data_IF_761737974837
#
_entry.id   IF_761737974837
#
_cell.length_a   1.000
_cell.length_b   1.000
_cell.length_c   1.000
_cell.angle_alpha   90.00
_cell.angle_beta   90.00
_cell.angle_gamma   90.00
#
_symmetry.space_group_name_H-M   'P 1'
#
loop_
_entity.id
_entity.type
_entity.pdbx_description
1 polymer ?
#
# COMPACT_ATOMS: atom_id res chain seq x y z
N UNK A 1 28.31 15.85 5.97
CA UNK A 1 27.81 14.99 5.39
C UNK A 1 27.57 14.22 4.98
N UNK A 2 27.94 13.82 5.09
CA UNK A 2 28.16 12.88 4.52
C UNK A 2 27.67 11.78 4.65
N UNK A 3 27.07 11.94 4.32
CA UNK A 3 27.04 10.69 4.71
C UNK A 3 25.32 10.05 5.04
N UNK A 4 24.70 11.08 4.38
CA UNK A 4 23.74 10.62 4.17
C UNK A 4 23.54 10.63 2.35
N UNK A 5 23.63 9.03 3.15
CA UNK A 5 22.60 7.99 1.59
C UNK A 5 21.53 8.54 1.50
N UNK A 6 21.53 9.16 0.99
CA UNK A 6 19.85 9.30 0.36
C UNK A 6 19.20 8.69 -0.38
N UNK A 7 19.35 7.19 0.53
CA UNK A 7 18.94 5.90 -0.11
C UNK A 7 17.64 6.38 -0.65
N UNK A 8 16.87 6.55 -1.86
CA UNK A 8 16.21 6.08 -2.84
C UNK A 8 15.43 4.89 -1.52
N UNK A 9 13.63 5.78 -0.94
CA UNK A 9 13.36 4.70 -0.72
C UNK A 9 13.16 3.11 -0.89
N UNK A 10 12.94 1.89 -0.30
CA UNK A 10 13.11 0.95 -1.05
C UNK A 10 11.42 0.04 -0.96
N UNK A 11 10.94 1.00 -0.30
CA UNK A 11 9.53 1.17 -0.83
C UNK A 11 9.18 1.18 -2.19
N UNK A 12 8.56 0.71 -2.95
CA UNK A 12 7.94 0.90 -4.30
C UNK A 12 6.60 1.83 -4.32
N UNK A 13 5.68 1.00 -4.06
CA UNK A 13 4.82 1.66 -3.87
C UNK A 13 3.66 0.68 -2.42
N UNK A 14 2.77 1.42 -1.86
CA UNK A 14 2.19 0.94 -1.10
C UNK A 14 0.56 0.95 -1.86
N UNK A 15 0.42 -0.94 -2.21
CA UNK A 15 -0.76 -0.93 -2.19
C UNK A 15 -1.93 -1.43 -1.35
N UNK A 16 -3.36 -0.61 -1.44
CA UNK A 16 -4.34 -0.89 -0.23
C UNK A 16 -5.18 -1.84 -0.55
N UNK A 17 -5.62 -2.25 0.21
CA UNK A 17 -6.45 -3.76 -0.57
C UNK A 17 -7.27 -4.37 0.57
N UNK A 18 -7.93 -4.82 0.62
CA UNK A 18 -8.66 -5.31 2.07
C UNK A 18 -8.69 -7.07 1.16
N UNK A 19 -8.24 -7.25 0.53
CA UNK A 19 -7.90 -8.64 0.44
C UNK A 19 -6.07 -9.09 0.55
N UNK A 20 -5.81 -8.04 0.78
CA UNK A 20 -4.48 -8.08 0.71
C UNK A 20 -3.33 -8.77 -0.54
N UNK A 21 -3.19 -9.85 -0.82
CA UNK A 21 -2.66 -10.32 -1.66
C UNK A 21 -3.77 -11.67 -3.07
N UNK A 22 -3.50 -11.46 -3.94
CA UNK A 22 -4.22 -12.18 -4.31
C UNK A 22 -3.77 -12.17 -6.31
N UNK A 23 -3.58 -13.45 -6.31
CA UNK A 23 -2.73 -14.40 -7.52
C UNK A 23 -2.42 -13.05 -8.66
N UNK A 24 -3.29 -12.68 -9.49
CA UNK A 24 -2.43 -11.94 -10.99
C UNK A 24 -2.58 -10.56 -10.61
N UNK A 25 -2.79 -9.58 -9.88
CA UNK A 25 -2.83 -8.60 -9.46
C UNK A 25 -0.90 -8.22 -8.81
N UNK A 26 -0.64 -9.04 -7.75
CA UNK A 26 -0.06 -9.29 -7.14
C UNK A 26 0.89 -9.70 -7.60
N UNK A 27 1.11 -10.88 -8.72
CA UNK A 27 2.16 -10.64 -9.72
C UNK A 27 2.55 -9.66 -11.16
N UNK A 28 1.70 -9.00 -11.91
CA UNK A 28 1.43 -7.76 -12.13
C UNK A 28 2.43 -6.56 -11.93
N UNK A 29 1.81 -6.38 -10.11
CA UNK A 29 2.32 -5.67 -9.47
C UNK A 29 3.60 -5.67 -9.32
N UNK A 30 4.45 -6.72 -8.86
CA UNK A 30 5.59 -6.92 -8.24
C UNK A 30 6.18 -6.74 -10.03
N UNK A 31 5.60 -7.44 -10.92
CA UNK A 31 6.87 -7.16 -12.26
C UNK A 31 6.98 -5.97 -12.38
N UNK A 32 5.79 -4.68 -12.67
CA UNK A 32 6.21 -3.30 -13.29
C UNK A 32 6.65 -2.61 -12.07
N UNK A 33 6.70 -2.97 -10.76
CA UNK A 33 7.61 -2.48 -9.76
C UNK A 33 9.33 -2.59 -9.85
N UNK A 34 9.63 -3.90 -10.18
CA UNK A 34 10.48 -4.42 -10.15
C UNK A 34 10.74 -4.92 -8.69
N UNK A 35 9.50 -5.59 -7.79
CA UNK A 35 10.10 -5.83 -6.71
C UNK A 35 10.18 -7.53 -6.38
N UNK A 36 11.08 -7.46 -5.06
CA UNK A 36 11.12 -8.42 -4.87
C UNK A 36 11.06 -9.09 -3.03
N UNK A 37 10.61 -8.36 -2.91
CA UNK A 37 9.37 -8.36 -1.20
C UNK A 37 8.35 -8.00 -1.11
N UNK A 38 7.44 -8.52 -0.59
CA UNK A 38 5.95 -7.73 -0.29
C UNK A 38 5.88 -8.22 1.44
N UNK A 39 5.79 -6.88 1.81
CA UNK A 39 5.53 -6.36 3.00
C UNK A 39 3.79 -6.02 3.68
N UNK A 40 3.42 -6.73 4.07
CA UNK A 40 1.80 -7.20 4.56
C UNK A 40 2.03 -6.23 6.15
N UNK A 41 1.22 -5.32 6.05
CA UNK A 41 1.45 -4.40 6.91
C UNK A 41 -0.59 -4.85 7.65
N UNK A 42 -0.93 -5.56 8.88
CA UNK A 42 -2.08 -5.26 9.63
C UNK A 42 -2.06 -5.81 10.63
N UNK A 43 -2.22 -5.30 11.97
CA UNK A 43 -1.86 -6.09 13.04
C UNK A 43 -2.50 -7.20 13.56
N UNK A 44 -4.17 -7.76 12.86
CA UNK A 44 -4.94 -9.51 12.95
C UNK A 44 -3.71 -9.78 11.88
N UNK A 45 -3.34 -9.71 11.03
CA UNK A 45 -3.24 -10.75 9.89
C UNK A 45 -1.65 -11.00 10.65
N UNK A 46 -0.61 -9.79 11.31
CA UNK A 46 0.37 -10.74 11.68
C UNK A 46 0.28 -11.16 12.39
N UNK A 47 -0.79 -11.68 13.68
CA UNK A 47 -0.62 -12.68 13.89
C UNK A 47 -1.12 -13.87 14.11
N UNK A 48 -1.68 -14.19 12.80
CA UNK A 48 -2.86 -15.38 12.37
C UNK A 48 -1.67 -16.00 11.06
N UNK A 49 -0.93 -17.11 11.93
CA UNK A 49 -0.56 -18.13 10.59
C UNK A 49 -0.91 -18.74 9.86
N UNK A 50 -2.16 -18.68 9.89
CA UNK A 50 -3.22 -19.72 8.85
C UNK A 50 -3.16 -18.82 7.74
N UNK A 51 -3.84 -17.85 8.31
CA UNK A 51 -4.10 -16.80 7.24
C UNK A 51 -2.98 -16.11 6.25
N UNK A 52 -1.87 -16.18 7.23
CA UNK A 52 -0.48 -15.83 6.45
C UNK A 52 -0.17 -17.02 5.41
N UNK A 53 0.11 -18.29 5.66
CA UNK A 53 -0.30 -19.21 4.98
C UNK A 53 -0.95 -19.35 3.61
N UNK A 54 -2.14 -18.96 3.86
CA UNK A 54 -2.83 -18.97 2.48
C UNK A 54 -2.45 -17.79 1.66
N UNK A 55 -2.44 -16.68 2.14
CA UNK A 55 -1.93 -15.69 1.24
C UNK A 55 -0.43 -15.94 0.65
N UNK A 56 0.33 -16.47 1.22
CA UNK A 56 1.88 -17.32 0.53
C UNK A 56 1.66 -17.90 -0.25
N UNK A 57 -0.08 -18.72 -0.15
CA UNK A 57 0.37 -19.18 -1.62
C UNK A 57 -0.24 -18.63 -3.04
N UNK A 58 -0.59 -17.15 -2.64
CA UNK A 58 -0.90 -16.27 -3.87
C UNK A 58 0.49 -15.57 -4.20
N UNK A 59 1.58 -15.28 -3.61
CA UNK A 59 2.98 -14.43 -3.80
C UNK A 59 3.45 -15.26 -4.83
N UNK A 60 4.21 -14.53 -5.99
CA UNK A 60 4.61 -14.97 -7.01
C UNK A 60 5.99 -16.04 -6.59
N UNK A 61 6.29 -16.45 -7.51
CA UNK A 61 7.62 -17.34 -7.14
C UNK A 61 8.77 -16.42 -7.47
N UNK A 62 9.80 -16.68 -6.25
CA UNK A 62 11.13 -16.03 -6.38
C UNK A 62 10.69 -14.74 -5.42
N UNK A 63 9.59 -14.45 -4.92
CA UNK A 63 9.07 -13.33 -4.25
C UNK A 63 8.79 -13.93 -3.01
N UNK A 64 9.79 -13.03 -1.81
CA UNK A 64 9.54 -13.15 -0.36
C UNK A 64 8.78 -12.41 0.17
N UNK A 65 7.50 -13.10 1.22
CA UNK A 65 6.43 -12.07 2.19
C UNK A 65 6.97 -11.63 3.11
N UNK A 66 6.49 -11.31 4.15
CA UNK A 66 6.65 -10.68 5.59
C UNK A 66 5.45 -9.97 6.09
N UNK A 67 4.94 -10.37 7.36
CA UNK A 67 3.83 -9.86 7.29
C UNK A 67 3.95 -9.33 9.12
N UNK A 68 3.82 -8.03 9.06
CA UNK A 68 3.92 -7.14 10.32
C UNK A 68 3.02 -6.31 11.17
N UNK A 69 2.47 -6.12 12.25
CA UNK A 69 1.76 -5.07 12.75
C UNK A 69 2.56 -4.00 12.31
N UNK A 70 1.76 -2.27 12.64
CA UNK A 70 1.86 -1.46 12.09
C UNK A 70 2.99 -0.77 13.09
N UNK A 71 3.25 -1.32 14.49
CA UNK A 71 4.74 -0.99 15.04
C UNK A 71 5.69 -1.85 14.46
N UNK A 72 5.40 -3.03 14.38
CA UNK A 72 6.88 -3.24 14.09
C UNK A 72 7.13 -2.86 12.63
N UNK A 73 6.29 -2.64 11.67
CA UNK A 73 6.62 -2.04 10.67
C UNK A 73 7.09 -0.96 10.62
N UNK A 74 6.66 0.29 11.48
CA UNK A 74 7.35 1.98 11.27
C UNK A 74 9.06 1.44 11.69
N UNK A 75 9.17 0.31 12.98
CA UNK A 75 10.41 0.08 13.43
C UNK A 75 11.65 -0.61 12.12
N UNK A 76 10.78 -1.52 11.77
CA UNK A 76 11.53 -2.50 10.76
C UNK A 76 11.84 -2.34 9.63
N UNK A 77 10.83 -1.53 8.98
CA UNK A 77 11.23 -0.78 7.42
C UNK A 77 12.41 -0.02 7.09
N UNK A 78 12.53 1.07 7.84
CA UNK A 78 13.77 1.83 7.93
C UNK A 78 15.30 1.24 7.64
N UNK A 79 14.98 -0.43 8.75
CA UNK A 79 16.13 -1.02 8.64
C UNK A 79 16.31 -2.16 7.85
N UNK A 80 15.62 -2.11 6.53
CA UNK A 80 15.70 -2.97 5.58
C UNK A 80 16.53 -2.68 4.04
N UNK A 81 17.64 -3.70 4.20
CA UNK A 81 18.71 -3.47 3.24
C UNK A 81 18.24 -2.60 1.89
N UNK A 82 18.85 -2.31 1.24
CA UNK A 82 18.45 -1.26 0.14
C UNK A 82 18.53 -2.18 -1.21
N UNK A 83 19.00 -3.52 -1.00
CA UNK A 83 18.79 -4.13 -1.83
C UNK A 83 17.48 -4.94 -2.16
N UNK A 84 16.65 -4.61 -1.27
CA UNK A 84 14.80 -5.10 -0.88
C UNK A 84 14.08 -4.00 -2.16
N UNK A 85 13.26 -4.80 -2.70
CA UNK A 85 12.44 -3.77 -3.51
C UNK A 85 11.03 -3.93 -3.01
N UNK A 86 10.54 -3.10 -2.35
CA UNK A 86 9.22 -3.65 -2.02
C UNK A 86 7.75 -2.88 -2.00
N UNK A 87 7.20 -4.02 -2.22
CA UNK A 87 5.71 -3.85 -2.43
C UNK A 87 5.05 -3.99 -1.25
N UNK A 88 4.55 -2.50 -0.51
CA UNK A 88 3.98 -2.68 0.58
C UNK A 88 2.51 -2.68 0.16
N UNK A 89 1.74 -3.71 1.35
CA UNK A 89 0.72 -4.01 1.27
C UNK A 89 -0.11 -3.51 2.39
N UNK A 90 -1.17 -2.90 2.73
CA UNK A 90 -2.25 -2.80 4.12
C UNK A 90 -4.08 -2.90 3.11
N UNK A 91 -4.48 -2.85 4.41
CA UNK A 91 -5.95 -2.92 4.37
C UNK A 91 -6.87 -1.78 4.59
N UNK A 92 -5.93 -0.38 5.11
CA UNK A 92 -7.24 0.61 5.16
C UNK A 92 -6.28 2.02 4.88
N UNK A 93 -6.57 3.00 4.62
CA UNK A 93 -5.56 4.39 4.41
C UNK A 93 -5.57 4.46 5.56
N UNK A 94 -6.02 4.38 6.76
CA UNK A 94 -5.83 4.83 7.86
C UNK A 94 -4.13 4.32 8.40
N UNK A 95 -3.85 3.03 7.88
CA UNK A 95 -2.71 1.97 8.10
C UNK A 95 -1.48 2.61 7.18
N UNK A 96 -1.90 3.09 6.14
CA UNK A 96 -0.59 3.91 5.42
C UNK A 96 -0.39 5.27 6.16
N UNK A 97 -1.35 6.13 6.27
CA UNK A 97 -1.63 7.16 7.13
C UNK A 97 -0.67 7.39 8.28
N UNK A 98 -0.94 6.09 9.58
CA UNK A 98 -0.02 6.08 10.08
C UNK A 98 1.14 6.06 10.17
N UNK A 99 1.64 4.87 8.78
CA UNK A 99 3.14 4.98 8.29
C UNK A 99 3.79 5.59 7.82
N UNK A 100 3.33 6.93 6.84
CA UNK A 100 3.90 8.25 5.51
C UNK A 100 3.78 8.56 7.83
N UNK A 101 2.96 9.49 8.17
CA UNK A 101 3.59 9.86 9.12
C UNK A 101 4.50 9.65 10.50
N UNK A 102 4.60 8.53 10.82
CA UNK A 102 5.95 8.01 11.32
C UNK A 102 7.21 7.91 10.97
N UNK A 103 7.50 8.78 9.37
CA UNK A 103 8.24 8.36 8.77
C UNK A 103 9.06 7.76 8.11
N UNK A 104 7.80 6.71 7.48
CA UNK A 104 8.22 5.86 6.15
C UNK A 104 7.84 6.73 5.10
N UNK A 105 9.08 6.32 4.31
CA UNK A 105 9.11 6.81 2.95
C UNK A 105 8.20 6.07 2.04
N UNK A 106 7.52 6.45 1.56
CA UNK A 106 6.15 5.69 0.45
C UNK A 106 6.00 6.92 -0.76
N UNK A 107 6.49 6.88 -1.68
CA UNK A 107 6.38 7.39 -3.35
C UNK A 107 4.82 7.40 -3.81
N UNK A 108 4.41 6.33 -3.93
CA UNK A 108 3.35 6.10 -4.24
C UNK A 108 2.57 4.89 -3.66
N UNK A 109 0.96 5.64 -3.69
CA UNK A 109 -0.48 5.01 -2.77
C UNK A 109 -1.41 4.81 -3.92
N UNK A 110 -1.12 3.28 -3.67
CA UNK A 110 -2.38 2.54 -4.84
C UNK A 110 -3.67 2.26 -4.40
N UNK A 111 -4.48 3.00 -4.32
CA UNK A 111 -5.82 2.66 -3.98
C UNK A 111 -6.36 1.02 -4.80
N UNK A 112 -6.34 0.22 -4.00
CA UNK A 112 -6.83 -1.34 -4.72
C UNK A 112 -7.96 -1.92 -4.54
N UNK A 113 -8.58 -1.74 -3.46
CA UNK A 113 -10.10 -2.40 -2.87
C UNK A 113 -10.22 -2.11 -1.76
N UNK A 114 -11.19 -1.30 -1.46
CA UNK A 114 -12.20 -0.73 0.17
C UNK A 114 -13.13 -1.04 0.23
N UNK A 115 -13.27 -2.25 0.80
CA UNK A 115 -14.83 -2.66 0.58
C UNK A 115 -15.89 -1.91 1.34
N UNK A 116 -17.13 -2.18 1.16
CA UNK A 116 -18.32 -1.40 1.76
C UNK A 116 -18.41 -1.33 2.77
N UNK A 117 -18.48 -0.38 3.71
CA UNK A 117 -19.24 -0.52 5.13
C UNK A 117 -19.69 0.35 4.98
N UNK A 118 -21.01 0.08 5.91
CA UNK A 118 -21.70 1.28 6.52
C UNK A 118 -21.27 2.94 6.73
N UNK A 119 -21.70 3.81 6.30
CA UNK A 119 -21.14 5.03 6.44
C UNK A 119 -20.20 5.40 5.11
N UNK A 120 -19.95 4.87 4.13
CA UNK A 120 -18.55 4.77 3.34
C UNK A 120 -19.64 5.10 2.22
N UNK A 121 -18.88 5.69 1.60
CA UNK A 121 -19.83 6.02 -0.32
C UNK A 121 -18.66 5.18 -1.40
N UNK A 122 -19.37 4.91 -1.69
CA UNK A 122 -18.83 4.36 -3.38
C UNK A 122 -18.32 5.14 -4.08
N UNK A 123 -16.81 5.42 -4.72
CA UNK A 123 -15.97 6.36 -5.17
C UNK A 123 -15.81 5.43 -7.01
N UNK A 124 -15.89 4.17 -6.86
CA UNK A 124 -15.66 2.80 -7.82
C UNK A 124 -16.27 1.45 -7.38
N UNK A 125 -15.98 0.99 -9.00
CA UNK A 125 -16.92 -0.52 -8.20
C UNK A 125 -16.43 -1.32 -6.67
N UNK A 126 -14.71 -0.80 -6.90
CA UNK A 126 -13.92 -1.29 -5.98
C UNK A 126 -13.64 -0.36 -4.65
N UNK A 127 -13.96 0.52 -4.48
CA UNK A 127 -13.51 1.61 -3.50
C UNK A 127 -14.72 1.79 -2.94
N UNK A 128 -14.52 2.59 -1.51
CA UNK A 128 -15.55 3.02 -1.12
C UNK A 128 -15.15 3.52 0.55
N UNK A 129 -15.39 4.88 0.83
CA UNK A 129 -14.47 5.56 1.60
C UNK A 129 -15.53 6.65 2.13
N UNK A 130 -14.98 6.43 4.00
CA UNK A 130 -16.20 7.89 4.61
C UNK A 130 -15.06 9.11 4.45
N UNK A 131 -15.51 10.29 5.25
CA UNK A 131 -14.79 11.68 4.81
C UNK A 131 -13.79 11.96 6.04
N UNK A 132 -13.47 10.61 7.08
CA UNK A 132 -12.07 10.68 7.79
C UNK A 132 -10.93 9.93 6.23
N UNK A 133 -11.55 8.98 5.94
CA UNK A 133 -10.58 8.22 4.61
C UNK A 133 -9.71 9.60 3.56
N UNK A 134 -11.23 10.64 3.36
CA UNK A 134 -10.46 11.57 2.27
C UNK A 134 -10.13 12.54 2.83
N UNK A 135 -10.24 12.58 4.21
CA UNK A 135 -9.32 13.75 5.17
C UNK A 135 -8.03 13.21 5.16
N UNK A 136 -7.88 12.32 4.99
CA UNK A 136 -6.52 11.54 5.22
C UNK A 136 -5.58 11.41 3.78
N UNK A 137 -6.21 10.71 2.79
CA UNK A 137 -5.94 11.17 1.06
C UNK A 137 -5.22 12.91 0.91
N UNK A 138 -6.14 13.66 1.60
CA UNK A 138 -6.44 15.06 1.37
C UNK A 138 -4.86 15.62 1.66
N UNK A 139 -4.25 14.95 3.16
CA UNK A 139 -3.30 15.43 4.21
C UNK A 139 -1.92 14.69 3.24
N UNK A 140 -2.04 13.31 2.87
CA UNK A 140 -1.17 12.62 1.96
C UNK A 140 -0.88 13.31 0.92
N UNK A 141 -1.77 13.82 0.22
CA UNK A 141 -1.32 14.38 -1.31
C UNK A 141 -0.81 15.88 -1.00
N UNK A 142 -1.14 16.69 0.04
CA UNK A 142 -0.52 17.67 0.66
C UNK A 142 1.04 17.48 1.13
N UNK A 143 1.20 16.56 0.92
CA UNK A 143 2.91 15.97 1.65
C UNK A 143 3.71 15.66 0.20
N UNK A 144 3.13 15.72 -0.91
CA UNK A 144 3.39 15.38 -2.04
C UNK A 144 3.39 13.99 -2.77
N UNK A 145 2.79 13.15 -1.89
CA UNK A 145 2.45 11.36 -2.07
C UNK A 145 1.90 11.23 -3.66
N UNK A 146 2.00 10.54 -4.11
CA UNK A 146 1.23 10.38 -5.34
C UNK A 146 0.14 9.28 -4.87
N UNK A 147 -1.07 9.46 -5.79
CA UNK A 147 -2.27 8.81 -5.14
C UNK A 147 -2.72 8.38 -6.37
N UNK A 148 -2.99 7.10 -6.91
CA UNK A 148 -3.79 6.56 -7.72
C UNK A 148 -4.86 5.53 -7.42
N UNK A 149 -5.35 4.58 -8.24
CA UNK A 149 -6.35 3.77 -8.46
C UNK A 149 -6.32 2.84 -9.86
N UNK A 150 -5.39 3.16 -9.92
CA UNK A 150 -5.58 1.95 -10.98
C UNK A 150 -5.42 0.16 -10.69
N UNK A 151 -6.33 -0.36 -11.46
CA UNK A 151 -6.12 -1.91 -11.12
C UNK A 151 -5.10 -2.36 -11.67
N UNK A 152 -4.77 -2.38 -13.07
CA UNK A 152 -3.25 -2.73 -13.55
C UNK A 152 -2.21 -1.60 -13.76
N UNK A 153 -1.11 -2.10 -13.85
CA UNK A 153 -0.14 -0.95 -13.66
C UNK A 153 -0.11 0.02 -14.91
N UNK A 154 -0.63 -0.79 -16.36
CA UNK A 154 -0.89 0.37 -17.24
C UNK A 154 -1.73 0.96 -17.23
N UNK A 155 -2.71 1.01 -16.42
CA UNK A 155 -4.13 2.09 -16.83
C UNK A 155 -3.53 3.30 -16.59
N UNK A 156 -4.96 4.03 -16.79
CA UNK A 156 -4.18 5.80 -16.57
C UNK A 156 -4.50 6.02 -15.40
N UNK A 157 -4.05 7.10 -14.33
CA UNK A 157 -4.23 7.54 -13.17
C UNK A 157 -4.62 8.52 -12.99
N UNK A 158 -5.12 8.94 -14.16
CA UNK A 158 -5.73 10.24 -13.94
C UNK A 158 -7.19 10.01 -13.53
N UNK A 159 -7.82 8.92 -13.74
CA UNK A 159 -9.46 9.09 -13.35
C UNK A 159 -9.74 9.52 -11.60
N UNK A 160 -8.75 8.65 -10.55
CA UNK A 160 -9.16 9.17 -9.57
C UNK A 160 -8.98 10.30 -8.63
N UNK A 161 -7.58 11.26 -9.44
CA UNK A 161 -8.09 13.34 -8.89
C UNK A 161 -8.87 13.46 -9.06
N UNK A 162 -9.66 13.48 -10.69
CA UNK A 162 -10.73 14.14 -10.99
C UNK A 162 -12.64 13.54 -10.46
N UNK A 163 -12.14 12.21 -9.89
CA UNK A 163 -13.48 11.87 -9.36
C UNK A 163 -13.15 12.43 -7.64
N UNK A 164 -12.02 12.44 -6.61
CA UNK A 164 -12.46 12.97 -5.59
C UNK A 164 -12.42 14.59 -5.44
N UNK A 165 -12.05 15.83 -6.92
CA UNK A 165 -12.37 16.90 -7.05
C UNK A 165 -14.00 16.56 -7.05
N UNK A 166 -14.93 16.20 -8.02
CA UNK A 166 -15.78 16.01 -8.38
C UNK A 166 -16.78 15.86 -6.60
N UNK A 167 -16.29 15.35 -5.64
CA UNK A 167 -16.87 15.11 -4.23
C UNK A 167 -16.58 16.27 -3.46
N UNK A 168 -15.46 16.68 -3.94
CA UNK A 168 -15.92 18.37 -3.07
C UNK A 168 -16.16 19.39 -4.28
#
# INVERSE_FOLDING_TARGET
>A
MKGKNWTMSTIKMAHIDDHFIHGQVATRWCEALDANLIIVVNDELASNKMRQGLLDMAVPDKINSRYYTVEKAIHQLPMISNEKRIMLIVDSIKDIYQLINAGIDTPLVNLGSLGVEPGKRHITNTLAMDDEDFHMLEQLISKGIQIDSKVNPEDDSQALISQIDLLN
#
